data_IF_773030698565
#
_entry.id   IF_773030698565
#
_cell.length_a   1.000
_cell.length_b   1.000
_cell.length_c   1.000
_cell.angle_alpha   90.00
_cell.angle_beta   90.00
_cell.angle_gamma   90.00
#
_symmetry.space_group_name_H-M   'P 1'
#
loop_
_entity.id
_entity.type
_entity.pdbx_description
1 polymer ?
#
# COMPACT_ATOMS: atom_id res chain seq x y z
N UNK A 1 9.99 -6.88 26.75
CA UNK A 1 9.04 -8.08 25.48
C UNK A 1 7.88 -6.74 25.58
N UNK A 2 7.77 -7.09 23.62
CA UNK A 2 6.90 -5.73 23.44
C UNK A 2 5.67 -6.18 23.55
N UNK A 3 4.63 -5.57 23.57
CA UNK A 3 3.05 -5.13 23.78
C UNK A 3 2.62 -5.86 22.01
N UNK A 4 1.59 -5.95 21.90
CA UNK A 4 0.90 -6.43 20.93
C UNK A 4 0.86 -5.08 20.08
N UNK A 5 -0.01 -3.55 20.62
CA UNK A 5 0.18 -2.52 20.20
C UNK A 5 1.95 -2.03 19.72
N UNK A 6 2.71 -1.93 20.53
CA UNK A 6 4.11 -1.83 19.84
C UNK A 6 4.36 -2.70 18.83
N UNK A 7 4.25 -3.90 18.65
CA UNK A 7 4.32 -4.78 17.24
C UNK A 7 3.42 -4.53 16.54
N UNK A 8 2.41 -4.35 16.61
CA UNK A 8 1.44 -3.77 15.32
C UNK A 8 1.80 -2.30 14.93
N UNK A 9 2.29 -1.50 15.75
CA UNK A 9 3.11 0.12 15.28
C UNK A 9 4.29 -0.01 14.62
N UNK A 10 5.35 -1.04 15.14
CA UNK A 10 6.84 -1.30 14.31
C UNK A 10 6.36 -2.00 12.95
N UNK A 11 5.57 -3.04 13.09
CA UNK A 11 5.23 -3.49 12.23
C UNK A 11 4.56 -2.56 10.66
N UNK A 12 3.50 -1.81 11.04
CA UNK A 12 3.09 -0.89 10.12
C UNK A 12 3.94 0.07 9.76
N UNK A 13 4.50 0.70 10.79
CA UNK A 13 5.39 1.80 9.59
C UNK A 13 6.39 0.59 9.13
N UNK A 14 7.35 -0.24 9.43
CA UNK A 14 7.93 -0.62 8.49
C UNK A 14 7.51 -1.61 7.23
N UNK A 15 6.29 -1.87 7.06
CA UNK A 15 5.45 -1.85 6.00
C UNK A 15 5.24 -0.89 4.66
N UNK A 16 4.75 0.03 5.78
CA UNK A 16 4.28 1.42 4.86
C UNK A 16 5.47 2.44 4.30
N UNK A 17 6.89 2.13 5.23
CA UNK A 17 8.34 2.47 4.26
C UNK A 17 8.41 1.84 2.76
N UNK A 18 8.19 0.23 3.29
CA UNK A 18 8.64 -0.24 2.19
C UNK A 18 7.54 -0.14 0.66
N UNK A 19 6.25 0.04 0.96
CA UNK A 19 5.28 0.27 0.04
C UNK A 19 6.00 1.66 -0.55
N UNK A 20 5.73 2.58 0.36
CA UNK A 20 6.04 4.04 -0.07
C UNK A 20 7.80 4.09 -1.45
N UNK A 21 8.42 3.68 -0.63
CA UNK A 21 9.41 3.62 -1.33
C UNK A 21 9.19 2.58 -2.33
N UNK A 22 8.57 1.63 -2.83
CA UNK A 22 8.23 1.11 -3.85
C UNK A 22 7.19 1.86 -5.16
N UNK A 23 6.75 2.58 -4.49
CA UNK A 23 5.82 3.77 -4.90
C UNK A 23 6.22 4.79 -6.05
N UNK A 24 7.54 5.48 -4.99
CA UNK A 24 8.68 6.27 -5.18
C UNK A 24 9.12 5.66 -6.59
N UNK A 25 9.75 4.53 -6.36
CA UNK A 25 10.69 3.56 -7.20
C UNK A 25 9.43 3.36 -8.59
N UNK A 26 8.61 3.12 -8.58
CA UNK A 26 7.28 3.55 -9.95
C UNK A 26 7.46 4.58 -10.95
N UNK A 27 7.70 5.39 -9.66
CA UNK A 27 7.65 6.65 -10.49
C UNK A 27 8.83 7.54 -11.38
N UNK A 28 9.84 6.30 -11.15
CA UNK A 28 10.81 7.13 -11.58
C UNK A 28 10.83 6.54 -12.38
N UNK A 29 10.02 4.75 -12.78
CA UNK A 29 10.01 4.49 -14.37
C UNK A 29 8.93 5.09 -15.48
N UNK A 30 8.54 6.51 -14.61
CA UNK A 30 7.37 7.04 -15.91
C UNK A 30 8.94 8.62 -16.36
N UNK A 31 10.40 8.05 -16.06
CA UNK A 31 10.90 8.98 -17.12
C UNK A 31 10.95 8.22 -18.37
N UNK A 32 10.48 9.23 -19.45
CA UNK A 32 10.81 8.63 -20.70
C UNK A 32 11.88 8.44 -21.56
N UNK A 33 12.91 9.04 -21.03
CA UNK A 33 14.06 9.25 -21.67
C UNK A 33 15.03 8.17 -21.16
N UNK A 34 14.73 7.77 -20.16
CA UNK A 34 15.96 5.81 -19.72
C UNK A 34 14.58 5.18 -20.02
N UNK A 35 13.38 4.82 -20.09
CA UNK A 35 12.76 4.25 -20.55
C UNK A 35 11.38 4.48 -21.37
N UNK A 36 11.10 2.94 -22.25
CA UNK A 36 10.59 2.93 -23.03
C UNK A 36 8.78 2.23 -22.78
N UNK A 37 7.61 3.06 -22.41
CA UNK A 37 6.17 2.55 -21.65
C UNK A 37 5.16 2.91 -22.55
N UNK A 38 4.17 1.80 -22.56
CA UNK A 38 3.22 3.08 -23.24
C UNK A 38 2.08 3.38 -21.93
N UNK A 39 1.18 4.36 -22.55
CA UNK A 39 0.26 4.65 -21.67
C UNK A 39 -0.70 3.68 -20.93
N UNK A 40 -0.45 2.43 -21.48
CA UNK A 40 -1.21 0.95 -21.07
C UNK A 40 -0.43 0.63 -19.72
N UNK A 41 0.52 0.54 -20.43
CA UNK A 41 1.59 -0.06 -19.08
C UNK A 41 0.97 0.98 -17.48
N UNK A 42 1.12 2.37 -17.91
CA UNK A 42 1.06 2.99 -16.62
C UNK A 42 0.24 2.98 -16.10
N UNK A 43 -1.48 3.16 -16.92
CA UNK A 43 -2.63 2.66 -16.66
C UNK A 43 -3.04 1.31 -15.96
N UNK A 44 -2.26 0.25 -16.09
CA UNK A 44 -1.94 -1.12 -15.32
C UNK A 44 -1.50 -1.14 -13.97
N UNK A 45 -0.97 0.01 -14.28
CA UNK A 45 0.42 -0.32 -12.41
C UNK A 45 -0.64 0.72 -11.64
N UNK A 46 -1.29 1.22 -12.32
CA UNK A 46 -1.99 2.35 -11.58
C UNK A 46 -3.17 2.01 -11.08
N UNK A 47 -3.88 0.70 -11.77
CA UNK A 47 -5.18 -0.14 -11.47
C UNK A 47 -4.51 -0.82 -10.50
N UNK A 48 -3.70 -1.36 -10.75
CA UNK A 48 -3.13 -2.62 -9.96
C UNK A 48 -2.85 -1.59 -8.22
N UNK A 49 -2.10 -1.02 -8.28
CA UNK A 49 -2.16 0.27 -6.73
C UNK A 49 -3.77 0.25 -6.58
N UNK A 50 -4.52 0.82 -7.16
CA UNK A 50 -5.54 0.92 -6.98
C UNK A 50 -6.61 0.05 -5.90
N UNK A 51 -6.29 -1.31 -6.80
CA UNK A 51 -7.13 -2.24 -6.24
C UNK A 51 -6.58 -2.98 -5.17
N UNK A 52 -5.10 -3.27 -5.21
CA UNK A 52 -4.60 -3.44 -3.85
C UNK A 52 -4.89 -2.51 -2.64
N UNK A 53 -4.95 -1.27 -2.58
CA UNK A 53 -5.63 -0.69 -1.21
C UNK A 53 -6.69 -1.00 -1.45
N UNK A 54 -8.12 -1.04 -2.34
CA UNK A 54 -9.29 -1.45 -2.00
C UNK A 54 -9.72 -2.94 -1.60
N UNK A 55 -8.81 -3.79 -1.98
CA UNK A 55 -8.83 -4.87 -0.97
C UNK A 55 -8.37 -5.33 0.18
N UNK A 56 -7.08 -4.01 0.37
CA UNK A 56 -7.11 -3.84 1.69
C UNK A 56 -7.60 -2.99 2.87
N UNK A 57 -8.66 -2.42 2.11
CA UNK A 57 -9.00 -1.51 2.86
C UNK A 57 -11.16 -2.53 3.13
N UNK A 58 -11.04 -3.70 2.19
CA UNK A 58 -11.95 -4.72 2.75
C UNK A 58 -11.44 -5.53 3.55
N UNK A 59 -10.35 -5.94 3.80
CA UNK A 59 -9.79 -6.74 4.77
C UNK A 59 -10.45 -6.03 6.33
N UNK A 60 -9.87 -4.82 6.23
CA UNK A 60 -10.17 -3.83 7.75
C UNK A 60 -11.61 -4.00 7.78
N UNK A 61 -12.33 -3.95 6.76
CA UNK A 61 -14.11 -3.18 7.02
C UNK A 61 -14.59 -4.90 7.58
N UNK A 62 -13.98 -5.61 7.08
CA UNK A 62 -14.91 -7.23 7.00
C UNK A 62 -14.24 -8.14 7.97
N UNK A 63 -13.45 -7.54 8.76
CA UNK A 63 -13.11 -7.31 10.34
C UNK A 63 -14.39 -7.12 11.25
N UNK A 64 -15.13 -6.85 10.49
CA UNK A 64 -16.49 -6.59 11.59
C UNK A 64 -17.46 -7.72 11.90
N UNK A 65 -17.14 -8.08 13.27
CA UNK A 65 -18.02 -8.78 14.30
C UNK A 65 -17.78 -7.63 15.35
N UNK A 66 -18.47 -6.66 16.03
CA UNK A 66 -18.83 -6.28 17.21
C UNK A 66 -17.91 -5.42 18.46
N UNK A 67 -18.69 -4.25 18.14
CA UNK A 67 -18.51 -3.35 19.33
C UNK A 67 -17.18 -2.84 19.78
N UNK A 68 -17.16 -1.19 19.53
CA UNK A 68 -16.37 -0.12 19.94
C UNK A 68 -15.09 -0.10 19.75
N UNK A 69 -14.62 0.44 18.31
CA UNK A 69 -13.15 0.86 18.42
C UNK A 69 -13.42 2.26 18.70
N UNK A 70 -12.51 2.38 19.46
CA UNK A 70 -11.47 4.04 19.99
C UNK A 70 -10.52 3.96 19.65
N UNK A 71 -9.41 4.51 19.27
CA UNK A 71 -8.05 4.67 19.37
C UNK A 71 -7.90 5.33 20.98
#
# INVERSE_FOLDING_TARGET
METKREKFVRLAEKRMDNILKGIELMGNLSNSNNYEYTQEDLSKIIKTLKTAVSDLEHTYNTASWTKKFKL
#
